data_IF_080726218935
#
_entry.id   IF_080726218935
#
_cell.length_a   1.000
_cell.length_b   1.000
_cell.length_c   1.000
_cell.angle_alpha   90.00
_cell.angle_beta   90.00
_cell.angle_gamma   90.00
#
_symmetry.space_group_name_H-M   'P 1'
#
loop_
_entity.id
_entity.type
_entity.pdbx_description
1 polymer ?
#
# COMPACT_ATOMS: atom_id res chain seq x y z
N UNK A 1 30.85 -3.45 32.34
CA UNK A 1 30.40 -3.93 31.19
C UNK A 1 29.14 -4.07 30.90
N UNK A 2 28.26 -3.33 30.50
CA UNK A 2 27.46 -2.88 30.01
C UNK A 2 27.13 -2.00 28.94
N UNK A 3 27.84 -2.17 28.01
CA UNK A 3 28.08 -1.09 26.64
C UNK A 3 26.82 -1.63 25.50
N UNK A 4 26.13 -0.85 25.37
CA UNK A 4 24.90 -0.63 24.35
C UNK A 4 23.65 -1.51 24.02
N UNK A 5 22.78 -0.66 24.67
CA UNK A 5 21.41 -1.23 24.60
C UNK A 5 20.95 -0.14 23.77
N UNK A 6 21.20 -0.70 22.35
CA UNK A 6 20.20 -0.74 21.09
C UNK A 6 18.62 -0.82 21.34
N UNK A 7 18.42 -0.16 22.00
CA UNK A 7 16.74 0.14 22.12
C UNK A 7 16.12 0.74 21.24
N UNK A 8 15.83 -0.03 19.97
CA UNK A 8 14.70 0.44 18.46
C UNK A 8 14.35 0.82 18.88
N UNK A 9 13.84 2.38 18.77
CA UNK A 9 13.08 3.19 19.33
C UNK A 9 11.33 2.87 19.21
N UNK A 10 10.83 2.15 19.66
CA UNK A 10 9.40 1.99 19.33
C UNK A 10 8.67 3.48 20.35
N UNK A 11 8.38 4.55 19.05
CA UNK A 11 7.60 5.62 19.66
C UNK A 11 5.81 5.26 19.88
N UNK A 12 5.01 5.71 20.54
CA UNK A 12 4.28 6.18 20.40
C UNK A 12 3.16 5.32 19.17
N UNK A 13 3.61 5.56 18.03
CA UNK A 13 3.28 5.72 17.03
C UNK A 13 4.26 5.76 15.61
N UNK A 14 5.04 4.63 15.98
CA UNK A 14 5.59 4.11 15.15
C UNK A 14 7.17 3.52 15.51
N UNK A 15 7.73 3.32 13.87
CA UNK A 15 9.51 3.27 14.40
C UNK A 15 9.86 4.58 14.36
N UNK A 16 11.38 4.74 15.52
CA UNK A 16 12.30 5.64 15.30
C UNK A 16 13.14 6.43 14.19
N UNK A 17 13.22 7.14 14.00
CA UNK A 17 13.86 7.65 12.79
C UNK A 17 15.20 7.01 13.01
N UNK A 18 16.02 6.30 11.90
CA UNK A 18 17.63 5.57 12.06
C UNK A 18 17.93 6.14 10.53
N UNK A 19 19.00 7.08 10.80
CA UNK A 19 20.39 7.65 9.14
C UNK A 19 19.52 8.35 9.00
N UNK A 20 19.22 8.48 7.67
CA UNK A 20 18.38 9.26 6.48
C UNK A 20 16.75 8.64 6.39
N UNK A 21 16.52 7.84 7.48
CA UNK A 21 14.82 7.18 7.07
C UNK A 21 14.37 7.91 7.93
N UNK A 22 12.86 8.76 7.52
CA UNK A 22 12.09 9.32 9.03
C UNK A 22 10.80 8.28 8.29
N UNK A 23 9.93 7.56 9.32
CA UNK A 23 9.02 7.18 9.08
C UNK A 23 7.46 8.23 9.02
N UNK A 24 7.85 9.76 8.92
CA UNK A 24 6.69 10.30 8.56
C UNK A 24 6.67 10.33 7.15
N UNK A 25 7.45 10.19 6.17
CA UNK A 25 7.63 9.76 5.66
C UNK A 25 7.18 8.27 4.42
N UNK A 26 6.94 7.17 5.42
CA UNK A 26 6.66 6.01 5.00
C UNK A 26 5.12 6.32 4.47
N UNK A 27 4.24 5.64 2.82
CA UNK A 27 3.71 5.93 2.92
C UNK A 27 2.92 4.73 2.00
N UNK A 28 1.86 3.82 1.96
CA UNK A 28 1.38 2.81 1.21
C UNK A 28 0.88 3.66 0.17
N UNK A 29 1.29 2.27 -1.07
CA UNK A 29 1.11 2.75 -2.36
C UNK A 29 0.14 1.92 -3.05
N UNK A 30 -0.57 0.52 -2.46
CA UNK A 30 -1.14 -0.47 -2.73
C UNK A 30 -3.02 0.14 -2.83
N UNK A 31 -3.69 -0.37 -3.43
CA UNK A 31 -5.19 0.06 -4.08
C UNK A 31 -5.99 -1.23 -4.33
N UNK A 32 -7.16 -1.32 -3.69
CA UNK A 32 -7.92 -2.21 -3.82
C UNK A 32 -9.58 -1.86 -3.82
N UNK A 33 -10.18 -2.60 -4.76
CA UNK A 33 -11.54 -2.48 -4.88
C UNK A 33 -12.30 -3.29 -5.32
N UNK A 34 -13.88 -3.14 -5.54
CA UNK A 34 -14.41 -4.44 -5.66
C UNK A 34 -15.53 -4.12 -6.47
N UNK A 35 -16.54 -4.93 -7.21
CA UNK A 35 -17.45 -4.69 -8.28
C UNK A 35 -17.93 -5.93 -8.16
N UNK A 36 -19.73 -5.61 -7.71
CA UNK A 36 -20.43 -6.68 -8.00
C UNK A 36 -21.85 -6.22 -8.71
N UNK A 37 -22.65 -7.65 -9.05
CA UNK A 37 -23.92 -7.20 -9.51
C UNK A 37 -24.69 -7.40 -8.63
N UNK A 38 -25.49 -6.37 -7.96
CA UNK A 38 -26.67 -6.75 -7.05
C UNK A 38 -27.76 -7.66 -7.46
N UNK A 39 -27.95 -7.57 -8.49
CA UNK A 39 -29.09 -8.35 -9.56
C UNK A 39 -28.90 -10.11 -9.79
N UNK A 40 -27.50 -10.06 -9.27
CA UNK A 40 -27.07 -11.46 -9.59
C UNK A 40 -27.32 -11.88 -10.75
N UNK A 41 -27.10 -10.74 -12.28
CA UNK A 41 -27.12 -11.36 -13.48
C UNK A 41 -26.15 -11.51 -13.92
N UNK A 42 -25.78 -12.99 -14.49
CA UNK A 42 -24.45 -12.88 -15.24
C UNK A 42 -24.07 -11.96 -16.11
N UNK A 43 -22.87 -11.30 -16.26
CA UNK A 43 -23.14 -10.68 -17.38
C UNK A 43 -21.16 -10.58 -17.68
N UNK A 44 -20.45 -10.47 -18.79
CA UNK A 44 -18.89 -10.09 -18.83
C UNK A 44 -18.91 -8.61 -18.27
N UNK A 45 -19.47 -7.95 -17.90
CA UNK A 45 -19.30 -6.27 -17.75
C UNK A 45 -18.58 -5.81 -16.22
N UNK A 46 -18.57 -7.22 -15.73
CA UNK A 46 -18.09 -6.99 -14.26
C UNK A 46 -16.47 -6.93 -14.30
N UNK A 47 -15.79 -7.84 -15.41
CA UNK A 47 -14.92 -7.83 -15.86
C UNK A 47 -14.13 -6.59 -16.40
N UNK A 48 -14.86 -6.15 -17.75
CA UNK A 48 -14.58 -4.73 -17.84
C UNK A 48 -14.43 -4.11 -16.90
N UNK A 49 -15.62 -3.44 -16.19
CA UNK A 49 -15.14 -2.78 -15.39
C UNK A 49 -13.86 -3.00 -13.44
N UNK A 50 -13.96 -4.33 -13.45
CA UNK A 50 -12.90 -4.36 -12.80
C UNK A 50 -11.59 -4.05 -13.22
N UNK A 51 -10.93 -3.84 -14.83
CA UNK A 51 -10.10 -3.67 -15.65
C UNK A 51 -10.04 -1.83 -15.71
N UNK A 52 -11.02 -1.81 -15.79
CA UNK A 52 -10.80 -0.18 -15.67
C UNK A 52 -10.74 0.17 -13.79
N UNK A 53 -11.26 -0.19 -12.96
CA UNK A 53 -10.67 -0.16 -11.59
C UNK A 53 -9.16 -0.34 -11.57
N UNK A 54 -8.22 -1.70 -11.56
CA UNK A 54 -7.31 -1.52 -12.11
C UNK A 54 -6.14 -0.64 -13.09
N UNK A 55 -6.87 0.41 -14.23
CA UNK A 55 -6.01 1.19 -14.58
C UNK A 55 -6.18 2.24 -14.30
N UNK A 56 -6.85 2.56 -13.75
CA UNK A 56 -6.94 3.95 -12.68
C UNK A 56 -6.24 3.36 -11.10
N UNK A 57 -6.00 2.28 -10.76
CA UNK A 57 -5.03 2.50 -9.60
C UNK A 57 -3.32 2.30 -9.96
N UNK A 58 -3.14 2.51 -11.58
CA UNK A 58 -1.50 2.51 -12.35
C UNK A 58 -1.05 3.33 -11.19
N UNK A 59 -1.28 4.55 -11.62
CA UNK A 59 -0.63 5.84 -10.32
C UNK A 59 0.17 5.78 -8.82
N UNK A 60 -0.74 4.52 -8.38
CA UNK A 60 -0.13 3.62 -6.77
C UNK A 60 0.68 2.12 -6.83
N UNK A 61 0.84 2.13 -8.61
CA UNK A 61 1.43 0.96 -8.61
C UNK A 61 3.15 1.35 -8.40
N UNK A 62 4.07 0.57 -8.01
CA UNK A 62 5.53 0.58 -8.85
C UNK A 62 6.03 0.12 -10.04
N UNK A 63 6.61 0.96 -10.64
CA UNK A 63 6.81 0.99 -12.57
C UNK A 63 8.34 0.33 -11.99
N UNK A 64 8.44 -0.79 -12.83
CA UNK A 64 9.92 -0.44 -13.16
C UNK A 64 10.76 0.15 -14.01
N UNK A 65 12.33 0.28 -13.61
CA UNK A 65 13.25 0.59 -14.66
C UNK A 65 13.52 -0.32 -15.57
N UNK A 66 13.22 -0.08 -16.68
CA UNK A 66 13.51 -0.28 -18.22
C UNK A 66 14.93 0.37 -18.69
#
# INVERSE_FOLDING_TARGET
MATGLTRIGRTPTGFAAHGLYDPRNEHDACGVGFIVNMKGVKSHQIVTDGLAVLENLTHRGAVGAD
#
